data_IF_652105899804
#
_entry.id   IF_652105899804
#
_cell.length_a   1.000
_cell.length_b   1.000
_cell.length_c   1.000
_cell.angle_alpha   90.00
_cell.angle_beta   90.00
_cell.angle_gamma   90.00
#
_symmetry.space_group_name_H-M   'P 1'
#
loop_
_entity.id
_entity.type
_entity.pdbx_description
1 polymer ?
#
# COMPACT_ATOMS: atom_id res chain seq x y z
N UNK A 1 -5.17 -37.32 -73.24
CA UNK A 1 -5.31 -38.93 -72.59
C UNK A 1 -3.67 -38.49 -71.75
N UNK A 2 -4.08 -38.22 -70.36
CA UNK A 2 -2.68 -38.12 -69.28
C UNK A 2 -2.77 -38.50 -68.29
N UNK A 3 -2.45 -39.72 -67.55
CA UNK A 3 -2.33 -40.22 -66.58
C UNK A 3 -1.91 -38.86 -65.61
N UNK A 4 -2.75 -39.04 -64.12
CA UNK A 4 -1.74 -38.58 -63.04
C UNK A 4 -1.78 -39.43 -62.37
N UNK A 5 -0.64 -39.43 -61.77
CA UNK A 5 -0.14 -40.35 -60.53
C UNK A 5 -0.54 -39.87 -59.37
N UNK A 6 -0.86 -40.50 -58.40
CA UNK A 6 -1.20 -40.31 -56.74
C UNK A 6 0.01 -39.89 -56.14
N UNK A 7 -0.49 -38.73 -55.48
CA UNK A 7 0.92 -38.48 -54.61
C UNK A 7 1.32 -39.08 -53.24
N UNK A 8 2.58 -39.30 -52.93
CA UNK A 8 2.69 -39.80 -51.79
C UNK A 8 2.75 -39.52 -50.23
N UNK A 9 1.82 -40.01 -49.50
CA UNK A 9 1.83 -39.29 -48.11
C UNK A 9 3.07 -39.30 -48.08
N UNK A 10 3.27 -37.97 -47.19
CA UNK A 10 4.49 -37.75 -46.73
C UNK A 10 4.28 -38.61 -44.77
N UNK A 11 5.15 -39.59 -44.61
CA UNK A 11 4.90 -40.67 -43.04
C UNK A 11 4.84 -38.95 -41.78
N UNK A 12 3.62 -39.17 -41.09
CA UNK A 12 4.21 -38.45 -39.88
C UNK A 12 4.71 -38.88 -38.47
N UNK A 13 6.36 -38.41 -38.81
CA UNK A 13 7.29 -38.65 -37.56
C UNK A 13 6.62 -38.88 -36.17
N UNK A 14 6.19 -39.79 -35.77
CA UNK A 14 5.36 -39.95 -34.16
C UNK A 14 6.43 -39.48 -33.24
N UNK A 15 6.40 -38.45 -32.06
CA UNK A 15 7.14 -37.77 -31.55
C UNK A 15 6.97 -38.90 -30.47
N UNK A 16 8.53 -39.04 -29.48
CA UNK A 16 8.56 -39.82 -28.74
C UNK A 16 7.60 -39.23 -27.11
N UNK A 17 6.85 -40.13 -26.76
CA UNK A 17 6.32 -39.67 -25.34
C UNK A 17 6.91 -39.37 -24.05
N UNK A 18 6.98 -37.75 -23.49
CA UNK A 18 7.44 -37.77 -22.13
C UNK A 18 6.97 -38.44 -21.21
N UNK A 19 7.34 -39.45 -20.31
CA UNK A 19 6.84 -39.33 -19.34
C UNK A 19 7.48 -38.58 -18.17
N UNK A 20 5.95 -38.19 -17.33
CA UNK A 20 6.58 -37.37 -16.69
C UNK A 20 6.55 -38.01 -15.10
N UNK A 21 7.91 -38.75 -14.38
CA UNK A 21 7.70 -38.93 -13.19
C UNK A 21 7.83 -38.06 -12.33
N UNK A 22 6.52 -37.93 -11.62
CA UNK A 22 6.56 -36.74 -10.41
C UNK A 22 7.41 -37.29 -9.49
N UNK A 23 8.57 -36.71 -9.18
CA UNK A 23 9.44 -36.60 -7.89
C UNK A 23 8.59 -36.30 -6.31
N UNK A 24 8.42 -37.28 -5.52
CA UNK A 24 8.17 -37.44 -4.15
C UNK A 24 7.00 -36.78 -3.78
N UNK A 25 6.65 -37.73 -2.84
CA UNK A 25 5.20 -37.24 -1.96
C UNK A 25 5.46 -36.11 -0.94
N UNK A 26 5.05 -35.34 -1.43
CA UNK A 26 4.66 -33.64 -0.08
C UNK A 26 3.90 -33.73 0.82
N UNK A 27 4.96 -33.74 2.09
CA UNK A 27 4.38 -34.82 3.23
C UNK A 27 3.75 -33.38 4.00
N UNK A 28 2.76 -32.98 4.09
CA UNK A 28 1.70 -31.69 4.42
C UNK A 28 1.92 -31.78 6.11
N UNK A 29 2.89 -31.61 6.51
CA UNK A 29 2.65 -31.65 7.88
C UNK A 29 1.95 -30.33 8.51
N UNK A 30 0.88 -30.40 8.83
CA UNK A 30 0.13 -29.18 9.63
C UNK A 30 0.64 -28.95 11.12
N UNK A 31 1.03 -28.15 11.48
CA UNK A 31 0.99 -28.01 13.19
C UNK A 31 -0.08 -28.15 13.49
N UNK A 32 -0.71 -28.63 14.37
CA UNK A 32 -1.97 -28.01 14.87
C UNK A 32 -1.55 -26.92 15.88
N UNK A 33 -2.50 -25.49 15.54
CA UNK A 33 -2.50 -24.29 16.42
C UNK A 33 -2.89 -24.05 18.29
N UNK A 34 -1.03 -24.32 18.83
CA UNK A 34 -1.31 -23.73 20.22
C UNK A 34 -1.80 -22.62 20.68
N UNK A 35 -3.14 -22.41 20.69
CA UNK A 35 -3.54 -21.79 21.79
C UNK A 35 -2.54 -21.56 22.99
N UNK A 36 -1.52 -20.86 23.19
CA UNK A 36 -1.20 -20.20 24.34
C UNK A 36 -2.04 -18.27 24.79
N UNK A 37 -2.43 -18.22 25.39
CA UNK A 37 -2.66 -17.26 26.43
C UNK A 37 -1.95 -16.63 26.57
N UNK A 38 -3.00 -15.33 26.17
CA UNK A 38 -2.76 -13.78 26.68
C UNK A 38 -1.47 -13.74 27.71
N UNK A 39 -0.55 -12.85 27.38
CA UNK A 39 0.43 -11.80 28.14
C UNK A 39 0.41 -10.53 27.68
N UNK A 40 -0.16 -9.17 28.41
CA UNK A 40 -0.30 -7.93 28.49
C UNK A 40 1.35 -7.87 28.98
N UNK A 41 1.67 -7.37 28.00
CA UNK A 41 3.16 -6.24 28.34
C UNK A 41 3.14 -5.77 27.07
N UNK A 42 3.39 -3.66 27.47
CA UNK A 42 3.20 -2.66 26.89
C UNK A 42 4.29 -2.93 26.15
N UNK A 43 5.01 -3.78 24.76
CA UNK A 43 5.80 -4.01 24.24
C UNK A 43 5.85 -2.82 22.49
N UNK A 44 6.49 -2.06 22.16
CA UNK A 44 6.31 -1.45 21.29
C UNK A 44 6.01 -2.22 19.57
N UNK A 45 5.03 -1.94 19.08
CA UNK A 45 4.36 -2.89 18.00
C UNK A 45 5.39 -3.22 17.13
N UNK A 46 5.13 -4.32 17.16
CA UNK A 46 6.00 -5.17 16.14
C UNK A 46 5.40 -5.60 14.93
N UNK A 47 5.62 -5.24 14.07
CA UNK A 47 4.67 -5.90 13.00
C UNK A 47 4.63 -7.31 12.55
N UNK A 48 3.39 -7.91 12.98
CA UNK A 48 3.95 -9.46 13.01
C UNK A 48 2.84 -9.79 11.37
N UNK A 49 3.87 -10.83 10.87
CA UNK A 49 3.81 -11.00 9.61
C UNK A 49 2.31 -11.95 9.15
N UNK A 50 1.41 -11.74 10.13
CA UNK A 50 0.25 -12.69 10.20
C UNK A 50 -0.76 -11.86 9.57
N UNK A 51 -1.60 -13.03 8.10
CA UNK A 51 -2.41 -12.16 7.73
C UNK A 51 -3.95 -11.65 8.41
N UNK A 52 -3.68 -11.53 9.66
CA UNK A 52 -5.05 -10.87 10.77
C UNK A 52 -4.78 -9.45 10.73
N UNK A 53 -6.19 -8.98 10.59
CA UNK A 53 -6.76 -7.85 10.68
C UNK A 53 -6.90 -7.44 12.08
N UNK A 54 -6.48 -6.59 12.35
CA UNK A 54 -6.46 -5.78 13.97
C UNK A 54 -7.50 -4.89 14.04
N UNK A 55 -7.56 -4.87 15.01
CA UNK A 55 -9.21 -3.36 14.79
C UNK A 55 -8.47 -2.29 16.13
N UNK A 56 -8.06 -1.24 15.76
CA UNK A 56 -7.80 0.19 16.21
C UNK A 56 -9.07 0.70 16.64
N UNK A 57 -8.81 1.08 18.12
CA UNK A 57 -9.92 1.88 18.82
C UNK A 57 -9.64 2.94 19.32
N UNK A 58 -7.92 3.52 19.43
CA UNK A 58 -7.59 4.99 19.82
C UNK A 58 -6.65 5.83 19.23
N UNK A 59 -6.75 6.62 19.42
CA UNK A 59 -5.50 7.57 18.41
C UNK A 59 -4.59 7.25 18.34
N UNK A 60 -4.17 6.86 19.62
CA UNK A 60 -2.65 6.47 19.89
C UNK A 60 -2.16 5.14 19.45
N UNK A 61 -3.41 4.15 19.19
CA UNK A 61 -2.79 3.09 18.36
C UNK A 61 -2.88 3.31 16.93
N UNK A 62 -4.05 4.09 16.31
CA UNK A 62 -3.46 4.52 14.99
C UNK A 62 -2.73 5.37 14.49
N UNK A 63 -2.18 5.84 15.15
CA UNK A 63 -0.58 6.19 15.00
C UNK A 63 0.85 5.42 15.29
N UNK A 64 0.46 4.99 16.18
CA UNK A 64 1.52 4.03 16.61
C UNK A 64 1.86 2.21 15.12
N UNK A 65 0.41 1.93 15.05
CA UNK A 65 0.24 1.29 13.39
C UNK A 65 0.86 2.02 12.71
N UNK A 66 0.52 3.04 11.95
CA UNK A 66 0.54 4.04 11.11
C UNK A 66 2.08 4.54 11.00
N UNK A 67 2.94 4.53 11.91
CA UNK A 67 4.47 4.81 12.18
C UNK A 67 4.87 3.25 11.43
N UNK A 68 4.44 2.52 12.71
CA UNK A 68 4.93 0.83 12.48
C UNK A 68 4.77 0.58 10.42
N UNK A 69 4.10 1.42 9.98
CA UNK A 69 3.74 1.19 8.55
C UNK A 69 4.36 1.83 7.76
N UNK A 70 4.91 3.03 8.25
CA UNK A 70 5.40 3.90 7.19
C UNK A 70 7.04 3.10 7.52
N UNK A 71 7.65 2.88 8.78
CA UNK A 71 8.72 1.59 9.20
C UNK A 71 8.93 0.75 8.55
N UNK A 72 8.04 -0.15 7.92
CA UNK A 72 8.36 -1.34 7.15
C UNK A 72 8.08 -0.94 5.99
N UNK A 73 7.49 0.28 5.63
CA UNK A 73 7.69 0.04 3.90
C UNK A 73 9.09 0.34 2.98
N UNK A 74 9.50 -0.26 2.23
CA UNK A 74 10.82 -0.52 1.78
C UNK A 74 10.46 -0.17 0.14
N UNK A 75 9.58 0.14 -0.86
CA UNK A 75 9.36 1.03 -1.94
C UNK A 75 8.46 1.54 -2.06
N UNK A 76 7.23 1.38 -1.59
CA UNK A 76 6.41 2.48 -2.02
C UNK A 76 4.93 3.04 -1.08
N UNK A 77 4.64 4.17 -0.30
CA UNK A 77 3.70 4.52 0.64
C UNK A 77 2.76 5.11 -0.42
N UNK A 78 1.59 5.05 -0.10
CA UNK A 78 0.19 5.46 -0.81
C UNK A 78 -0.59 5.97 0.06
N UNK A 79 -0.97 7.00 0.32
CA UNK A 79 -1.68 7.80 1.76
C UNK A 79 -3.31 8.55 0.77
N UNK A 80 -3.99 8.01 1.30
CA UNK A 80 -5.44 9.32 1.00
C UNK A 80 -6.42 9.44 2.00
N UNK A 81 -6.00 10.83 2.33
CA UNK A 81 -6.13 11.37 3.46
C UNK A 81 -7.50 12.73 3.15
N UNK A 82 -8.59 13.12 4.02
CA UNK A 82 -9.28 14.06 3.78
C UNK A 82 -8.44 15.23 4.19
N UNK A 83 -8.20 15.25 5.22
CA UNK A 83 -7.37 16.25 5.69
C UNK A 83 -6.07 16.78 5.90
N UNK A 84 -5.38 15.60 5.80
CA UNK A 84 -4.10 14.91 5.59
C UNK A 84 -3.45 15.66 7.53
N UNK A 85 -4.20 14.78 8.49
CA UNK A 85 -4.28 15.24 9.79
C UNK A 85 -2.43 15.30 10.47
N UNK A 86 -2.59 16.74 11.02
CA UNK A 86 -1.22 16.58 11.73
C UNK A 86 -0.49 16.17 12.28
N UNK A 87 -1.21 15.29 13.60
CA UNK A 87 -1.33 14.82 14.79
C UNK A 87 -1.33 12.92 14.19
N UNK A 88 -0.84 12.95 12.46
CA UNK A 88 -0.87 11.61 12.66
C UNK A 88 0.19 12.05 11.37
N UNK A 89 -0.03 12.53 10.05
CA UNK A 89 1.04 12.63 9.41
C UNK A 89 2.01 13.66 9.78
N UNK A 90 1.75 14.79 10.67
CA UNK A 90 2.74 15.66 10.73
C UNK A 90 3.74 15.04 11.53
N UNK A 91 3.52 13.83 12.55
CA UNK A 91 4.11 13.61 13.57
C UNK A 91 6.29 13.21 12.98
N UNK A 92 6.71 14.04 13.85
CA UNK A 92 8.61 13.73 13.38
C UNK A 92 8.96 12.50 13.34
N UNK A 93 8.59 11.50 13.91
CA UNK A 93 8.88 10.28 13.78
C UNK A 93 8.43 9.53 12.10
N UNK A 94 7.24 10.12 11.64
CA UNK A 94 6.15 9.61 10.62
C UNK A 94 7.16 9.91 9.73
N UNK A 95 7.49 10.95 9.75
CA UNK A 95 8.19 12.21 8.40
C UNK A 95 9.42 11.37 8.26
N UNK A 96 10.20 11.66 9.61
CA UNK A 96 11.73 10.33 9.35
C UNK A 96 11.28 8.83 8.51
N UNK A 97 10.39 8.48 9.01
CA UNK A 97 10.22 7.37 8.44
C UNK A 97 10.15 7.45 6.55
N UNK A 98 9.23 8.17 6.32
CA UNK A 98 9.29 8.88 5.05
C UNK A 98 10.38 9.13 4.08
N UNK A 99 11.76 9.85 5.33
CA UNK A 99 12.59 10.64 4.50
C UNK A 99 13.45 9.03 4.34
N UNK A 100 13.38 8.15 5.43
CA UNK A 100 14.24 7.05 5.01
C UNK A 100 13.48 6.03 3.70
N UNK A 101 12.63 6.08 3.79
CA UNK A 101 11.81 5.09 2.64
C UNK A 101 12.29 5.70 1.20
N UNK A 102 12.27 7.49 1.22
CA UNK A 102 12.52 7.73 0.09
C UNK A 102 14.27 7.76 -0.15
N UNK A 103 14.71 8.01 0.58
CA UNK A 103 16.32 8.26 0.17
C UNK A 103 17.33 6.70 0.24
N UNK A 104 16.29 5.46 0.54
CA UNK A 104 16.83 4.04 0.76
C UNK A 104 17.18 3.72 -0.71
N UNK A 105 16.13 4.41 -1.99
CA UNK A 105 16.33 4.12 -3.27
C UNK A 105 15.71 5.06 -3.87
N UNK A 106 16.48 5.28 -5.05
CA UNK A 106 15.63 6.41 -6.43
C UNK A 106 14.40 6.01 -7.10
N UNK A 107 13.84 5.06 -6.52
CA UNK A 107 12.55 4.06 -7.33
C UNK A 107 11.50 4.64 -6.04
N UNK A 108 12.24 4.72 -5.22
CA UNK A 108 11.28 4.57 -4.04
C UNK A 108 10.24 6.05 -4.19
N UNK A 109 8.80 5.49 -3.85
CA UNK A 109 7.74 6.66 -3.55
C UNK A 109 6.55 7.21 -2.48
N UNK A 110 6.36 8.18 -2.74
CA UNK A 110 5.26 8.35 -1.64
C UNK A 110 4.54 9.07 -2.67
N UNK A 111 3.02 8.75 -2.43
CA UNK A 111 2.11 9.69 -2.88
C UNK A 111 1.07 9.63 -2.33
N UNK A 112 0.53 11.24 -2.17
CA UNK A 112 -0.57 11.18 -0.85
C UNK A 112 -1.67 12.32 -2.16
N UNK A 113 -2.99 11.75 -1.95
CA UNK A 113 -3.64 12.11 -2.00
C UNK A 113 -4.29 13.13 -0.93
N UNK A 114 -5.08 14.06 -1.09
CA UNK A 114 -5.66 14.91 0.19
C UNK A 114 -6.50 15.49 -0.47
N UNK A 115 -8.29 15.19 0.26
CA UNK A 115 -9.32 16.04 -0.73
C UNK A 115 -9.41 17.48 -0.10
N UNK A 116 -9.12 17.51 1.59
CA UNK A 116 -9.30 19.64 1.44
C UNK A 116 -8.24 19.73 1.79
N UNK A 117 -6.86 20.28 1.30
CA UNK A 117 -5.75 20.38 1.90
C UNK A 117 -5.93 21.65 3.29
N UNK A 118 -6.83 22.30 2.92
CA UNK A 118 -6.78 24.29 3.83
C UNK A 118 -6.50 24.16 5.39
N UNK A 119 -6.58 23.02 5.80
CA UNK A 119 -5.75 22.71 7.16
C UNK A 119 -4.78 23.09 7.31
N UNK A 120 -3.92 21.45 6.20
CA UNK A 120 -2.32 21.72 6.45
C UNK A 120 -1.44 22.59 5.54
N UNK A 121 -2.16 23.55 4.91
CA UNK A 121 -1.99 24.77 4.10
C UNK A 121 -1.45 25.96 5.23
N UNK A 122 -2.90 25.99 5.50
CA UNK A 122 -2.61 27.00 7.18
C UNK A 122 -2.05 26.80 8.39
N UNK A 123 -1.90 26.32 9.11
CA UNK A 123 -1.52 25.77 9.43
C UNK A 123 0.64 25.02 9.87
N UNK A 124 0.81 24.86 8.71
CA UNK A 124 2.10 24.38 7.82
C UNK A 124 2.22 22.70 8.11
N UNK A 125 2.63 22.13 7.57
CA UNK A 125 2.41 20.63 7.15
C UNK A 125 4.20 19.88 7.17
N UNK A 126 5.04 19.15 7.93
CA UNK A 126 5.56 18.51 7.28
C UNK A 126 5.96 17.67 6.24
N UNK A 127 5.12 16.93 5.64
CA UNK A 127 4.97 15.89 4.95
C UNK A 127 5.12 17.45 3.41
N UNK A 128 4.47 18.80 3.73
CA UNK A 128 4.23 19.42 2.61
C UNK A 128 5.94 20.27 2.51
N UNK A 129 6.45 20.57 3.41
CA UNK A 129 7.54 20.89 3.45
C UNK A 129 8.86 19.92 2.70
N UNK A 130 8.39 18.54 3.37
CA UNK A 130 8.60 17.65 2.32
C UNK A 130 9.13 17.66 1.21
N UNK A 131 7.64 17.75 0.52
CA UNK A 131 7.32 17.25 -0.82
C UNK A 131 7.90 18.56 -1.75
N UNK A 132 8.40 20.13 -1.04
CA UNK A 132 9.02 20.55 -1.69
C UNK A 132 10.54 20.27 -2.01
N UNK A 133 11.41 19.42 -0.73
CA UNK A 133 12.67 18.98 -0.84
C UNK A 133 12.72 17.62 -1.74
N UNK A 134 11.47 16.74 -1.83
CA UNK A 134 12.06 15.91 -2.23
C UNK A 134 11.30 15.67 -3.89
N UNK A 135 10.67 16.45 -4.40
CA UNK A 135 9.86 16.69 -5.77
C UNK A 135 10.06 15.13 -6.41
N UNK A 136 10.93 15.07 -7.10
CA UNK A 136 10.53 13.44 -7.60
C UNK A 136 9.60 12.51 -6.60
N UNK A 137 10.07 11.88 -5.95
CA UNK A 137 9.69 11.31 -4.83
C UNK A 137 8.42 11.30 -3.78
N UNK A 138 8.10 12.16 -3.80
CA UNK A 138 7.11 12.38 -3.00
C UNK A 138 6.24 13.29 -4.17
N UNK A 139 5.04 13.15 -3.78
CA UNK A 139 4.01 13.80 -4.92
C UNK A 139 2.71 14.01 -4.21
N UNK A 140 2.14 15.08 -3.24
CA UNK A 140 0.93 15.55 -2.86
C UNK A 140 0.05 15.97 -4.23
N UNK A 141 -1.34 15.44 -3.95
CA UNK A 141 -2.24 15.90 -4.85
C UNK A 141 -3.68 16.20 -4.68
N UNK A 142 -4.31 17.36 -4.49
CA UNK A 142 -5.88 17.38 -4.07
C UNK A 142 -6.92 16.78 -5.07
N UNK A 143 -7.52 16.31 -5.00
CA UNK A 143 -8.57 15.51 -5.30
C UNK A 143 -9.55 16.55 -5.94
N UNK A 144 -9.78 16.54 -6.66
CA UNK A 144 -11.05 17.64 -7.54
C UNK A 144 -12.21 17.31 -7.47
N UNK A 145 -12.90 15.86 -7.90
CA UNK A 145 -14.13 15.92 -7.42
C UNK A 145 -14.49 14.38 -6.82
N UNK A 146 -15.79 14.38 -6.08
CA UNK A 146 -16.28 13.51 -5.43
C UNK A 146 -15.50 11.98 -6.00
N UNK A 147 -15.28 11.34 -5.00
CA UNK A 147 -14.57 9.98 -5.42
C UNK A 147 -15.38 8.93 -4.64
N UNK A 148 -15.08 7.83 -4.93
CA UNK A 148 -16.54 6.61 -4.55
C UNK A 148 -15.90 5.92 -2.79
N UNK A 149 -15.02 6.95 -2.32
CA UNK A 149 -14.42 7.00 -0.98
C UNK A 149 -14.94 8.14 -0.13
N UNK A 150 -16.12 8.23 -0.25
CA UNK A 150 -16.69 9.60 0.67
C UNK A 150 -16.04 9.56 2.19
N UNK A 151 -15.43 10.29 3.22
CA UNK A 151 -15.03 10.22 4.47
C UNK A 151 -13.95 9.08 4.58
N UNK A 152 -13.51 8.03 3.91
CA UNK A 152 -13.24 7.06 4.07
C UNK A 152 -11.05 7.66 3.99
N UNK A 153 -10.18 7.00 4.77
CA UNK A 153 -8.71 7.44 4.79
C UNK A 153 -7.93 5.67 4.60
N UNK A 154 -6.89 6.06 3.89
CA UNK A 154 -6.19 4.40 4.02
C UNK A 154 -4.71 5.06 3.49
N UNK A 155 -3.81 4.14 3.91
CA UNK A 155 -2.57 3.75 4.14
C UNK A 155 -2.02 2.68 3.56
N UNK A 156 -1.44 2.27 2.23
CA UNK A 156 -0.96 1.74 2.01
C UNK A 156 0.95 1.24 1.62
N UNK A 157 1.52 0.28 2.31
CA UNK A 157 2.42 0.18 2.13
C UNK A 157 3.01 -0.85 1.09
N UNK A 158 3.74 -0.76 0.16
CA UNK A 158 4.33 -1.43 -0.47
C UNK A 158 3.33 -2.74 -1.29
N UNK A 159 2.22 -2.19 -1.47
CA UNK A 159 0.72 -3.15 -2.12
C UNK A 159 0.46 -4.65 -0.98
N UNK A 160 1.34 -4.43 -0.06
CA UNK A 160 1.31 -5.70 0.74
C UNK A 160 0.06 -5.38 2.41
N UNK A 161 0.86 -3.89 3.13
CA UNK A 161 0.42 -3.96 3.99
C UNK A 161 -0.67 -2.41 3.75
N UNK A 162 -1.73 -2.74 4.95
CA UNK A 162 -2.46 -1.53 4.73
C UNK A 162 -3.63 -1.42 6.25
N UNK A 163 -3.23 0.06 6.28
CA UNK A 163 -4.41 0.66 7.07
C UNK A 163 -5.94 1.26 6.49
N UNK A 164 -6.95 1.25 7.12
CA UNK A 164 -8.29 1.69 6.44
C UNK A 164 -8.63 2.48 7.66
N UNK A 165 -9.01 3.24 7.35
CA UNK A 165 -9.88 4.07 8.20
C UNK A 165 -11.83 4.55 7.77
N UNK A 166 -12.45 3.98 7.96
CA UNK A 166 -13.76 4.13 7.00
C UNK A 166 -14.48 5.32 7.74
N UNK A 167 -14.04 6.41 8.78
CA UNK A 167 -14.74 7.45 9.23
C UNK A 167 -13.48 8.35 9.19
N UNK A 168 -12.93 9.64 8.59
CA UNK A 168 -11.92 9.94 8.75
C UNK A 168 -12.32 10.99 10.37
N UNK A 169 -13.25 11.09 10.81
CA UNK A 169 -13.48 12.30 12.43
C UNK A 169 -12.90 11.26 13.41
N UNK A 170 -12.97 10.39 12.75
CA UNK A 170 -13.10 8.58 14.04
C UNK A 170 -11.84 8.01 14.52
N UNK A 171 -11.23 7.59 15.37
CA UNK A 171 -9.69 7.06 15.38
C UNK A 171 -9.92 5.50 14.92
N UNK A 172 -11.32 4.63 14.85
CA UNK A 172 -11.51 3.31 14.64
C UNK A 172 -10.86 3.07 13.52
N UNK A 173 -9.92 1.95 13.09
CA UNK A 173 -9.28 1.92 11.67
C UNK A 173 -9.32 0.03 11.94
N UNK A 174 -9.03 -0.48 10.53
CA UNK A 174 -8.34 -1.85 10.76
C UNK A 174 -6.96 -1.70 10.42
N UNK A 175 -5.64 -2.52 10.65
CA UNK A 175 -4.09 -2.65 9.96
C UNK A 175 -4.38 -4.02 9.49
N UNK A 176 -4.04 -4.24 8.58
CA UNK A 176 -3.27 -5.61 7.92
C UNK A 176 -1.59 -5.19 7.66
N UNK A 177 -1.03 -6.51 8.03
CA UNK A 177 0.54 -6.09 7.45
C UNK A 177 0.98 -7.13 6.57
N UNK A 178 0.00 -8.05 6.59
CA UNK A 178 0.52 -8.82 5.58
C UNK A 178 -1.48 -9.10 4.57
N UNK A 179 -1.63 -8.20 3.73
CA UNK A 179 -3.07 -8.70 3.34
C UNK A 179 -3.48 -8.17 1.62
N UNK A 180 -2.20 -8.78 0.96
CA UNK A 180 -1.91 -8.38 -0.42
C UNK A 180 -3.09 -7.88 -1.80
N UNK A 181 -3.91 -8.85 -1.08
CA UNK A 181 -5.57 -8.87 -2.10
C UNK A 181 -6.13 -7.49 -1.52
N UNK A 182 -6.19 -7.39 -0.10
CA UNK A 182 -6.99 -5.79 0.09
C UNK A 182 -6.43 -4.63 -0.73
N UNK A 183 -4.61 -4.48 -0.04
CA UNK A 183 -3.80 -3.65 -0.42
C UNK A 183 -4.15 -3.41 -1.95
N UNK A 184 -4.25 -4.37 -3.01
CA UNK A 184 -4.44 -4.33 -4.46
C UNK A 184 -6.01 -3.76 -4.28
N UNK A 185 -6.77 -3.94 -3.64
CA UNK A 185 -8.56 -3.37 -3.65
C UNK A 185 -8.26 -1.89 -3.46
N UNK A 186 -7.64 -1.54 -2.24
CA UNK A 186 -7.27 -0.10 -2.21
C UNK A 186 -6.54 0.24 -3.25
N UNK A 187 -5.09 -0.53 -3.60
CA UNK A 187 -4.76 0.79 -4.91
C UNK A 187 -4.84 1.21 -5.93
N UNK A 188 -6.17 0.03 -6.08
CA UNK A 188 -7.47 0.60 -7.37
C UNK A 188 -7.72 1.68 -7.06
N UNK A 189 -8.62 1.91 -5.85
CA UNK A 189 -9.48 3.11 -5.59
C UNK A 189 -8.30 4.00 -5.58
N UNK A 190 -7.41 4.25 -4.66
CA UNK A 190 -6.32 5.85 -4.91
C UNK A 190 -5.95 5.66 -6.19
N UNK A 191 -5.56 4.90 -7.35
CA UNK A 191 -5.23 4.81 -8.25
C UNK A 191 -6.08 5.81 -9.66
N UNK A 192 -7.72 5.35 -9.47
CA UNK A 192 -9.05 6.30 -9.76
C UNK A 192 -8.72 7.21 -9.43
N UNK A 193 -8.76 7.51 -8.08
CA UNK A 193 -8.72 8.82 -6.69
C UNK A 193 -7.55 9.77 -7.71
N UNK A 194 -5.99 9.10 -7.99
CA UNK A 194 -5.50 9.76 -8.22
C UNK A 194 -5.14 10.62 -10.13
N UNK A 195 -6.04 9.70 -10.72
CA UNK A 195 -6.54 10.10 -12.24
C UNK A 195 -7.25 11.52 -12.06
N UNK A 196 -8.31 11.30 -10.88
CA UNK A 196 -9.31 12.56 -10.73
C UNK A 196 -8.47 13.35 -9.88
N UNK A 197 -7.30 13.73 -9.72
CA UNK A 197 -6.46 14.80 -8.68
C UNK A 197 -5.68 15.65 -9.45
N UNK A 198 -5.80 16.61 -8.77
CA UNK A 198 -5.23 17.93 -9.73
C UNK A 198 -3.68 18.50 -8.89
N UNK A 199 -2.57 18.98 -9.33
CA UNK A 199 -1.66 19.43 -8.63
C UNK A 199 -2.12 20.90 -8.32
N UNK A 200 -2.20 21.41 -6.92
CA UNK A 200 -2.53 22.58 -6.65
C UNK A 200 -1.51 23.15 -6.30
N UNK A 201 -1.40 24.30 -6.70
CA UNK A 201 -0.37 25.03 -6.76
C UNK A 201 0.16 25.87 -5.43
N UNK A 202 -0.72 25.82 -4.67
CA UNK A 202 -0.53 26.39 -2.82
C UNK A 202 0.24 25.36 -2.45
N UNK A 203 -0.10 23.76 -3.15
CA UNK A 203 0.46 22.53 -2.14
C UNK A 203 2.00 23.01 -2.91
N UNK A 204 2.41 23.53 -3.53
CA UNK A 204 3.75 23.39 -4.16
C UNK A 204 4.20 25.12 -3.81
N UNK A 205 4.07 25.86 -3.62
CA UNK A 205 4.72 27.01 -2.88
C UNK A 205 5.18 27.12 -1.58
N UNK A 206 6.46 27.48 -1.35
CA UNK A 206 7.02 27.95 -0.55
C UNK A 206 6.15 28.85 0.21
N UNK A 207 5.90 28.92 1.73
CA UNK A 207 5.46 30.09 2.38
C UNK A 207 6.22 30.87 2.73
N UNK A 208 7.14 31.95 2.11
CA UNK A 208 7.85 33.35 2.34
C UNK A 208 7.85 33.44 3.82
#
# INVERSE_FOLDING_TARGET
MTERRPGQAASVAELPAVEFVSPGRFALCNPEPSYASTRSVAEGVTPSPSAETTLLTTATQLREHTLALAQQARRSLFIYSQALDPWLYGDADFVEACVRLLLSHPRNGLAVIVADPTRALRTGHRLLDLSHRLTSNLRIRRLASASDCDNCEFVIADDNALIVRTQADRPEARVSYHAPGKARQQRALFDRAWELSVTDPNLRSFRI
#
